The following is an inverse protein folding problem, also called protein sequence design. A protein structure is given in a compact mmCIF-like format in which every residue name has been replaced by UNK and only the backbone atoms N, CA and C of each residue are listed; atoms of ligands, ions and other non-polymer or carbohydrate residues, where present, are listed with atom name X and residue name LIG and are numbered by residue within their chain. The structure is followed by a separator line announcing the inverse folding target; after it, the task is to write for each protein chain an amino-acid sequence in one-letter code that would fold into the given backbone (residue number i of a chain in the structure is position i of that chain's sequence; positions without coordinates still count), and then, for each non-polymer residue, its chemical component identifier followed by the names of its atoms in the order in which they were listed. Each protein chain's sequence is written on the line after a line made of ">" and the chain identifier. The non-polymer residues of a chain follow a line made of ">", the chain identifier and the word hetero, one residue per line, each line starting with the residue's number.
data_IF_017091986232
#
_entry.id   IF_017091986232
#
_cell.length_a   1.000
_cell.length_b   1.000
_cell.length_c   1.000
_cell.angle_alpha   90.00
_cell.angle_beta   90.00
_cell.angle_gamma   90.00
#
_symmetry.space_group_name_H-M   'P 1'
#
loop_
_entity.id
_entity.type
_entity.pdbx_description
1 polymer ?
#
# COMPACT_ATOMS: atom_id res chain seq x y z
N UNK A 1 3.41 4.77 -10.25
CA UNK A 1 3.06 4.67 -9.43
C UNK A 1 2.42 3.24 -8.77
N UNK A 2 3.05 2.57 -8.01
CA UNK A 2 2.80 1.28 -7.49
C UNK A 2 1.42 1.33 -5.93
N UNK A 3 0.18 1.13 -6.03
CA UNK A 3 -0.70 1.07 -5.12
C UNK A 3 -0.93 -0.06 -4.15
N UNK A 4 -0.95 -0.36 -3.04
CA UNK A 4 -1.43 -1.98 -2.79
C UNK A 4 -2.66 -1.29 -1.26
N UNK A 5 -3.80 -1.86 -1.65
CA UNK A 5 -4.72 -1.36 -0.39
C UNK A 5 -4.36 -2.99 0.72
N UNK A 6 -4.96 -2.34 2.24
CA UNK A 6 -4.91 -3.10 2.97
C UNK A 6 -6.16 -2.71 3.72
N UNK A 7 -7.01 -4.07 3.28
CA UNK A 7 -8.70 -4.09 4.06
C UNK A 7 -8.27 -4.06 5.65
N UNK A 8 -8.98 -3.22 6.11
CA UNK A 8 -9.35 -3.20 7.56
C UNK A 8 -9.08 -1.78 7.94
N UNK A 9 -9.33 -1.50 9.98
CA UNK A 9 -9.26 -0.16 10.23
C UNK A 9 -7.73 0.51 9.94
N UNK A 10 -7.78 1.76 9.70
CA UNK A 10 -6.94 2.76 9.69
C UNK A 10 -5.68 2.46 11.67
N UNK A 11 -6.60 2.62 12.40
CA UNK A 11 -6.27 2.79 13.62
C UNK A 11 -4.92 1.44 14.20
N UNK A 12 -5.78 0.05 13.50
CA UNK A 12 -5.34 -1.33 13.68
C UNK A 12 -3.98 -1.38 12.85
N UNK A 13 -4.07 -0.76 11.31
CA UNK A 13 -3.10 -0.93 10.02
C UNK A 13 -1.83 0.03 10.09
N UNK A 14 -1.90 0.54 11.09
CA UNK A 14 -0.59 1.70 10.96
C UNK A 14 0.79 1.18 10.54
N UNK A 15 1.03 0.20 11.70
CA UNK A 15 2.87 -0.57 11.40
C UNK A 15 2.50 -1.23 10.23
N UNK A 16 1.54 -2.10 9.73
CA UNK A 16 1.37 -2.67 8.89
C UNK A 16 1.42 -1.92 7.41
N UNK A 17 0.68 -0.56 7.14
CA UNK A 17 1.35 0.03 6.20
C UNK A 17 2.95 0.75 6.11
N UNK A 18 3.40 0.92 7.62
CA UNK A 18 4.92 1.25 7.40
C UNK A 18 5.38 0.09 6.87
N UNK A 19 5.12 -0.99 7.21
CA UNK A 19 6.08 -2.26 6.96
C UNK A 19 5.77 -2.71 5.31
N UNK A 20 4.50 -2.81 4.60
CA UNK A 20 3.76 -2.53 3.55
C UNK A 20 4.85 -2.08 2.31
N UNK A 21 4.83 -0.44 2.90
CA UNK A 21 5.32 0.09 2.38
C UNK A 21 6.31 0.32 1.59
N UNK A 22 7.52 -0.16 2.88
CA UNK A 22 9.24 -0.32 3.10
C UNK A 22 8.74 -1.70 2.09
N UNK A 23 8.36 -2.99 2.11
CA UNK A 23 8.44 -3.34 1.52
C UNK A 23 8.47 -3.42 -0.03
N UNK A 24 7.32 -2.57 -0.62
CA UNK A 24 6.93 -2.27 -1.88
C UNK A 24 8.21 -1.27 -2.38
N UNK A 25 8.68 -0.77 -1.93
CA UNK A 25 9.46 -0.05 -2.26
C UNK A 25 11.02 -0.75 -2.14
N UNK A 26 11.33 -1.76 -1.57
CA UNK A 26 12.56 -2.13 -1.55
C UNK A 26 12.29 -3.33 -2.90
N UNK A 27 10.64 -3.55 -3.46
CA UNK A 27 10.59 -4.42 -4.51
C UNK A 27 10.68 -3.04 -5.92
N UNK A 28 10.34 -2.88 -5.73
CA UNK A 28 10.63 -1.31 -6.89
C UNK A 28 11.89 -1.16 -7.01
N UNK A 29 13.01 -1.27 -6.18
CA UNK A 29 14.28 -1.24 -6.55
C UNK A 29 14.89 -2.29 -7.30
N UNK A 30 14.54 -3.70 -6.37
CA UNK A 30 14.91 -4.83 -6.80
C UNK A 30 14.64 -5.09 -8.70
N UNK A 31 13.37 -4.45 -8.80
CA UNK A 31 12.83 -4.39 -10.34
C UNK A 31 12.78 -3.42 -11.03
N UNK A 32 14.13 -2.83 -10.70
CA UNK A 32 14.35 -1.12 -11.79
C UNK A 32 13.77 -0.87 -11.56
N UNK A 33 11.96 -1.01 -11.38
CA UNK A 33 10.77 0.27 -11.64
C UNK A 33 11.11 1.49 -10.95
N UNK A 34 11.86 2.69 -11.98
CA UNK A 34 11.19 4.16 -11.39
C UNK A 34 9.93 4.21 -11.06
N UNK A 35 9.34 4.29 -9.49
CA UNK A 35 8.13 4.65 -9.36
C UNK A 35 8.08 5.27 -7.61
N UNK A 36 6.70 5.21 -7.52
CA UNK A 36 6.53 5.71 -5.66
C UNK A 36 5.65 4.31 -5.56
N UNK A 37 5.51 3.62 -4.24
CA UNK A 37 5.30 2.82 -3.59
C UNK A 37 3.86 3.94 -2.64
N UNK A 38 2.87 3.73 -2.36
CA UNK A 38 1.53 4.15 -1.97
C UNK A 38 1.12 3.12 -1.27
N UNK A 39 0.30 2.86 -0.27
CA UNK A 39 -0.25 2.31 0.91
C UNK A 39 -2.08 2.81 1.03
N UNK A 40 -2.66 2.10 0.82
CA UNK A 40 -4.67 2.70 1.45
C UNK A 40 -4.83 1.94 2.29
N UNK A 41 -5.70 2.42 3.50
CA UNK A 41 -6.36 1.16 4.24
C UNK A 41 -7.83 1.82 3.82
N UNK A 42 -8.71 0.21 3.70
CA UNK A 42 -9.93 0.77 3.44
C UNK A 42 -10.52 -0.56 3.90
N UNK A 43 -12.16 -0.44 3.91
CA UNK A 43 -12.89 -1.13 5.13
C UNK A 43 -13.14 -2.03 4.11
N UNK A 44 -13.05 -2.22 2.47
CA UNK A 44 -12.88 -2.96 1.66
C UNK A 44 -11.94 -3.03 0.65
N UNK A 45 -11.44 -4.05 -0.42
CA UNK A 45 -11.01 -3.87 -1.71
C UNK A 45 -11.48 -2.62 -2.68
N UNK A 46 -12.93 -3.32 -2.76
CA UNK A 46 -14.07 -2.22 -3.78
C UNK A 46 -13.62 -1.01 -3.70
N UNK A 47 -14.17 -0.39 -1.76
CA UNK A 47 -14.00 0.82 -1.83
C UNK A 47 -12.62 1.30 -1.56
N UNK A 48 -11.64 0.92 -1.45
CA UNK A 48 -9.89 1.26 -1.72
C UNK A 48 -9.88 1.37 -3.29
N UNK A 49 -10.32 0.70 -4.24
CA UNK A 49 -10.67 0.94 -5.52
C UNK A 49 -11.03 1.84 -5.82
N UNK A 50 -12.46 2.41 -5.55
CA UNK A 50 -12.88 3.31 -6.06
C UNK A 50 -12.42 4.57 -5.86
N UNK A 51 -11.64 4.48 -4.06
CA UNK A 51 -11.75 6.13 -3.87
C UNK A 51 -10.08 5.92 -4.42
N UNK A 52 -9.05 5.10 -4.87
CA UNK A 52 -7.89 5.31 -5.56
C UNK A 52 -7.76 6.18 -7.23
#
# INVERSE_FOLDING_TARGET
>A
MVTSILEGDIYNRKDDVTLVKARLDDELDRCRVKGLASVLVASSVGEGIKNM
#
